data_IF_423095254266
#
_entry.id   IF_423095254266
#
_cell.length_a   1.000
_cell.length_b   1.000
_cell.length_c   1.000
_cell.angle_alpha   90.00
_cell.angle_beta   90.00
_cell.angle_gamma   90.00
#
_symmetry.space_group_name_H-M   'P 1'
#
loop_
_entity.id
_entity.type
_entity.pdbx_description
1 polymer ?
#
# COMPACT_ATOMS: atom_id res chain seq x y z
N UNK A 1 3.54 0.21 -32.93
CA UNK A 1 4.56 -0.69 -32.66
C UNK A 1 4.22 -1.43 -31.19
N UNK A 2 3.70 -2.25 -31.46
CA UNK A 2 3.00 -3.19 -30.10
C UNK A 2 4.07 -4.66 -29.99
N UNK A 3 4.15 -4.60 -29.05
CA UNK A 3 5.19 -5.98 -28.49
C UNK A 3 5.05 -6.83 -27.21
N UNK A 4 5.18 -8.02 -27.00
CA UNK A 4 4.63 -8.90 -26.10
C UNK A 4 3.13 -8.83 -25.97
N UNK A 5 2.66 -9.12 -24.78
CA UNK A 5 1.03 -9.18 -24.57
C UNK A 5 -0.03 -8.23 -25.73
N UNK A 6 0.61 -6.88 -25.48
CA UNK A 6 0.39 -5.70 -26.53
C UNK A 6 0.47 -6.58 -28.28
N UNK A 7 0.94 -6.95 -28.71
CA UNK A 7 1.02 -7.55 -29.81
C UNK A 7 -0.29 -7.92 -30.70
N UNK A 8 -0.86 -6.96 -31.49
CA UNK A 8 -1.17 -6.98 -32.70
C UNK A 8 -3.11 -6.48 -32.22
N UNK A 9 -2.81 -6.19 -30.71
CA UNK A 9 -4.39 -5.31 -30.16
C UNK A 9 -4.33 -3.63 -30.92
N UNK A 10 -5.42 -3.56 -30.71
CA UNK A 10 -5.89 -1.85 -30.68
C UNK A 10 -5.79 -1.49 -29.30
N UNK A 11 -5.78 0.05 -29.21
CA UNK A 11 -5.74 0.34 -28.06
C UNK A 11 -7.02 0.23 -26.92
N UNK A 12 -8.30 0.63 -27.65
CA UNK A 12 -9.08 -0.37 -26.54
C UNK A 12 -8.78 -1.50 -25.84
N UNK A 13 -8.54 -2.35 -26.77
CA UNK A 13 -7.94 -3.94 -26.29
C UNK A 13 -6.71 -3.76 -25.21
N UNK A 14 -5.93 -2.83 -25.62
CA UNK A 14 -4.53 -2.30 -24.21
C UNK A 14 -5.36 -2.18 -23.19
N UNK A 15 -5.96 -1.23 -23.08
CA UNK A 15 -6.77 -0.81 -22.14
C UNK A 15 -7.82 -1.45 -21.23
N UNK A 16 -8.25 -2.71 -21.83
CA UNK A 16 -9.32 -3.55 -21.42
C UNK A 16 -8.55 -4.69 -20.85
N UNK A 17 -7.24 -4.96 -21.13
CA UNK A 17 -6.16 -6.34 -20.32
C UNK A 17 -6.53 -5.62 -19.07
N UNK A 18 -7.11 -6.96 -18.64
CA UNK A 18 -7.47 -7.61 -17.13
C UNK A 18 -6.21 -7.24 -16.32
N UNK A 19 -5.19 -7.59 -16.00
CA UNK A 19 -4.11 -6.90 -15.50
C UNK A 19 -3.95 -5.15 -15.32
N UNK A 20 -3.89 -4.43 -16.66
CA UNK A 20 -4.29 -2.98 -16.49
C UNK A 20 -5.48 -2.75 -15.94
N UNK A 21 -6.64 -3.39 -16.00
CA UNK A 21 -7.93 -2.78 -15.23
C UNK A 21 -7.47 -3.03 -13.66
N UNK A 22 -6.71 -4.30 -12.72
CA UNK A 22 -6.16 -4.82 -11.82
C UNK A 22 -5.53 -3.85 -11.23
N UNK A 23 -4.56 -2.97 -11.69
CA UNK A 23 -3.50 -2.27 -11.65
C UNK A 23 -4.56 -0.87 -10.96
N UNK A 24 -5.15 -0.07 -12.33
CA UNK A 24 -5.98 0.67 -12.02
C UNK A 24 -7.07 0.87 -10.47
N UNK A 25 -7.46 -0.49 -10.44
CA UNK A 25 -8.45 -0.68 -9.28
C UNK A 25 -7.20 -0.58 -7.95
N UNK A 26 -6.05 -1.43 -7.91
CA UNK A 26 -5.02 -1.48 -6.92
C UNK A 26 -4.46 0.18 -6.36
N UNK A 27 -4.46 1.04 -7.66
CA UNK A 27 -4.15 2.07 -7.30
C UNK A 27 -5.17 3.20 -6.28
N UNK A 28 -6.12 2.53 -6.11
CA UNK A 28 -6.96 3.48 -5.30
C UNK A 28 -6.81 2.93 -3.59
N UNK A 29 -6.25 1.90 -3.77
CA UNK A 29 -5.55 1.87 -1.81
C UNK A 29 -4.65 2.25 -1.48
N UNK A 30 -3.40 2.33 -2.63
CA UNK A 30 -2.21 3.74 -3.02
C UNK A 30 -2.61 4.71 -2.44
N UNK A 31 -3.85 5.30 -3.43
CA UNK A 31 -3.75 6.60 -2.92
C UNK A 31 -4.77 7.34 -1.84
N UNK A 32 -5.40 6.25 -1.16
CA UNK A 32 -6.32 6.26 -0.01
C UNK A 32 -4.99 6.06 0.87
N UNK A 33 -4.34 5.63 0.93
CA UNK A 33 -2.54 5.86 2.05
C UNK A 33 -2.34 6.87 1.76
N UNK A 34 -2.06 7.31 1.23
CA UNK A 34 -1.16 8.54 0.52
C UNK A 34 -2.02 9.81 1.01
N UNK A 35 -3.42 10.00 0.78
CA UNK A 35 -4.11 10.73 1.44
C UNK A 35 -4.21 10.86 2.57
N UNK A 36 -4.23 9.65 3.72
CA UNK A 36 -4.01 9.50 5.12
C UNK A 36 -2.71 9.65 5.73
N UNK A 37 -1.69 9.68 4.92
CA UNK A 37 -0.37 10.00 4.94
C UNK A 37 -0.21 11.74 4.94
N UNK A 38 -0.71 12.38 4.26
CA UNK A 38 -0.65 13.49 4.23
C UNK A 38 -1.53 14.22 5.13
N UNK A 39 -2.95 13.82 5.64
CA UNK A 39 -3.59 14.27 6.30
C UNK A 39 -2.87 14.27 7.74
N UNK A 40 -2.25 13.12 8.42
CA UNK A 40 -1.05 13.18 9.35
C UNK A 40 -0.29 14.12 9.82
N UNK A 41 0.51 14.22 8.39
CA UNK A 41 1.48 15.46 8.38
C UNK A 41 0.57 16.75 8.87
N UNK A 42 -0.46 17.36 7.99
CA UNK A 42 -1.68 18.18 8.43
C UNK A 42 -1.47 17.95 9.75
N UNK A 43 -1.57 16.95 10.79
CA UNK A 43 -1.68 16.56 12.73
C UNK A 43 -0.38 16.72 12.94
N UNK A 44 1.13 16.98 12.92
CA UNK A 44 1.92 17.05 12.93
C UNK A 44 2.31 18.72 13.02
N UNK A 45 1.92 19.38 11.66
CA UNK A 45 1.83 20.51 11.56
C UNK A 45 0.90 21.50 12.43
N UNK A 46 -0.21 21.19 13.08
CA UNK A 46 -1.60 21.23 13.94
C UNK A 46 -1.09 21.49 15.44
N UNK A 47 -0.16 20.58 15.70
CA UNK A 47 0.63 20.03 17.14
C UNK A 47 -0.46 19.16 17.65
N UNK A 48 -1.38 18.19 17.29
CA UNK A 48 -2.29 17.45 17.00
C UNK A 48 -1.94 15.97 16.97
N UNK A 49 -0.55 15.83 16.54
CA UNK A 49 0.27 14.18 16.80
C UNK A 49 -0.72 13.51 17.98
N UNK A 50 -0.27 13.83 19.19
CA UNK A 50 -0.40 13.01 20.04
C UNK A 50 -2.17 13.11 20.49
N UNK A 51 -3.29 12.64 19.58
CA UNK A 51 -4.52 12.26 19.40
C UNK A 51 -4.91 10.96 19.01
N UNK A 52 -6.04 10.47 19.29
CA UNK A 52 -6.75 9.20 19.49
C UNK A 52 -6.54 8.94 17.52
N UNK A 53 -7.03 10.45 16.69
CA UNK A 53 -7.00 10.71 15.26
C UNK A 53 -5.76 10.23 14.62
N UNK A 54 -4.90 10.35 15.30
CA UNK A 54 -3.71 10.29 14.52
C UNK A 54 -3.09 8.92 14.63
N UNK A 55 -3.25 7.54 15.81
CA UNK A 55 -3.25 6.49 15.38
C UNK A 55 -3.90 5.54 14.71
N UNK A 56 -5.29 6.20 14.66
CA UNK A 56 -6.04 6.01 13.43
C UNK A 56 -5.78 5.75 12.22
N UNK A 57 -5.31 7.03 11.80
CA UNK A 57 -4.24 7.62 10.65
C UNK A 57 -3.14 6.36 10.07
N UNK A 58 -2.52 6.44 11.76
CA UNK A 58 -1.47 5.43 10.93
C UNK A 58 -2.00 3.72 10.83
N UNK A 59 -3.27 3.35 11.85
CA UNK A 59 -3.51 2.10 11.56
C UNK A 59 -4.42 2.07 10.21
N UNK A 60 -4.50 3.00 9.54
CA UNK A 60 -5.52 2.81 8.05
C UNK A 60 -4.32 2.96 7.25
N UNK A 61 -2.89 3.53 7.03
CA UNK A 61 -2.11 3.35 6.35
C UNK A 61 -1.10 1.97 6.16
N UNK A 62 -1.02 1.56 7.40
CA UNK A 62 -0.98 0.36 7.51
C UNK A 62 -1.63 -0.96 7.19
N UNK A 63 -3.08 -0.75 7.08
CA UNK A 63 -3.67 -1.26 6.57
C UNK A 63 -3.77 -1.77 5.13
N UNK A 64 -3.63 -0.37 4.52
CA UNK A 64 -3.57 -0.20 3.16
C UNK A 64 -2.05 -0.80 2.68
N UNK A 65 -0.99 -0.27 3.22
CA UNK A 65 0.17 -1.19 2.89
C UNK A 65 0.42 -2.49 2.73
N UNK A 66 -0.64 -3.13 4.10
CA UNK A 66 -0.99 -4.67 4.03
C UNK A 66 -1.78 -5.60 3.30
N UNK A 67 -2.90 -4.32 2.43
CA UNK A 67 -3.67 -4.46 1.27
C UNK A 67 -2.64 -4.67 -0.08
N UNK A 68 -2.02 -3.45 -0.17
CA UNK A 68 -1.57 -3.71 -1.20
C UNK A 68 -0.35 -4.66 -1.54
N UNK A 69 0.61 -4.96 -0.47
CA UNK A 69 1.16 -6.43 -0.43
C UNK A 69 0.50 -7.54 -1.04
N UNK A 70 -0.82 -7.57 -0.38
CA UNK A 70 -1.81 -8.68 -1.17
C UNK A 70 -2.28 -9.20 -2.16
N UNK A 71 -2.44 -7.56 -3.10
CA UNK A 71 -3.38 -7.26 -4.19
C UNK A 71 -1.64 -7.72 -5.16
N UNK A 72 -0.34 -7.62 -5.09
CA UNK A 72 0.83 -7.35 -5.42
C UNK A 72 0.87 -9.01 -5.66
N UNK A 73 0.91 -9.85 -4.53
CA UNK A 73 1.02 -11.02 -4.10
C UNK A 73 0.25 -12.13 -5.69
N UNK A 74 -0.81 -11.42 -5.32
CA UNK A 74 -2.43 -11.58 -6.04
C UNK A 74 -1.63 -11.47 -7.72
N UNK A 75 -1.44 -10.67 -7.89
CA UNK A 75 -1.12 -10.22 -9.27
C UNK A 75 -0.03 -10.96 -9.79
N UNK A 76 1.43 -11.37 -9.21
CA UNK A 76 2.29 -12.26 -8.75
C UNK A 76 1.63 -13.78 -9.76
N UNK A 77 0.70 -14.09 -8.57
CA UNK A 77 0.66 -15.62 -8.74
C UNK A 77 -0.68 -15.74 -9.92
N UNK A 78 -1.27 -14.59 -10.31
CA UNK A 78 -1.94 -14.36 -11.54
C UNK A 78 -0.84 -14.42 -12.86
N UNK A 79 -0.04 -13.89 -12.87
CA UNK A 79 1.00 -13.95 -13.94
C UNK A 79 1.63 -14.94 -14.08
N UNK A 80 1.95 -15.67 -12.89
CA UNK A 80 2.31 -17.36 -12.90
C UNK A 80 2.05 -18.41 -13.72
N UNK A 81 0.43 -17.79 -13.06
CA UNK A 81 -0.35 -19.21 -14.37
C UNK A 81 -0.92 -18.64 -15.41
N UNK A 82 -1.11 -17.63 -16.08
CA UNK A 82 -1.39 -17.27 -17.22
C UNK A 82 -0.51 -16.50 -18.11
N UNK A 83 0.74 -16.37 -17.38
CA UNK A 83 1.49 -15.70 -18.91
C UNK A 83 1.80 -16.83 -20.14
N UNK A 84 2.22 -16.32 -21.38
CA UNK A 84 2.21 -16.52 -22.30
C UNK A 84 3.56 -17.84 -21.89
N UNK A 85 3.52 -18.85 -22.82
CA UNK A 85 4.71 -20.27 -22.86
C UNK A 85 5.91 -19.73 -23.33
N UNK A 86 5.83 -19.07 -24.12
CA UNK A 86 7.37 -18.20 -24.35
C UNK A 86 7.73 -17.27 -23.97
N UNK A 87 6.97 -16.71 -23.25
CA UNK A 87 7.78 -15.16 -22.01
C UNK A 87 7.75 -15.85 -20.83
N UNK A 88 8.91 -15.43 -20.10
CA UNK A 88 9.28 -16.01 -19.12
C UNK A 88 8.76 -14.57 -18.18
N UNK A 89 8.42 -15.64 -15.87
CA UNK A 89 7.43 -14.51 -15.68
C UNK A 89 8.81 -13.81 -14.64
N UNK A 90 9.53 -14.55 -14.85
CA UNK A 90 10.37 -14.13 -13.44
C UNK A 90 11.00 -12.91 -13.03
N UNK A 91 10.96 -11.57 -14.57
CA UNK A 91 11.46 -10.78 -14.09
C UNK A 91 9.82 -9.89 -12.91
N UNK A 92 8.43 -10.20 -13.78
CA UNK A 92 7.88 -9.12 -12.82
C UNK A 92 7.42 -10.07 -11.36
N UNK A 93 7.77 -11.47 -11.32
CA UNK A 93 7.98 -12.30 -9.81
C UNK A 93 8.69 -11.90 -8.81
N UNK A 94 10.04 -11.17 -9.30
CA UNK A 94 10.84 -10.33 -8.69
C UNK A 94 10.64 -9.82 -8.55
N UNK A 95 9.73 -8.42 -9.13
CA UNK A 95 9.86 -7.09 -9.07
C UNK A 95 8.18 -7.39 -7.72
N UNK A 96 7.59 -7.68 -8.12
CA UNK A 96 6.41 -8.26 -7.03
C UNK A 96 7.07 -8.77 -5.55
N UNK A 97 8.07 -9.41 -5.40
CA UNK A 97 8.85 -9.89 -4.21
C UNK A 97 8.97 -8.43 -3.80
N UNK A 98 9.68 -7.76 -4.36
CA UNK A 98 10.72 -6.51 -3.79
C UNK A 98 9.69 -5.74 -3.29
N UNK A 99 8.43 -5.48 -4.04
CA UNK A 99 7.59 -4.30 -3.33
C UNK A 99 6.75 -4.94 -2.40
N UNK A 100 6.86 -6.29 -2.11
CA UNK A 100 6.19 -6.74 -0.79
C UNK A 100 6.94 -7.07 0.06
N UNK A 101 8.38 -7.01 0.08
CA UNK A 101 9.48 -6.90 1.39
C UNK A 101 9.21 -5.03 1.64
N UNK A 102 9.23 -4.49 0.44
CA UNK A 102 9.23 -3.00 0.94
C UNK A 102 8.02 -2.66 1.91
N UNK A 103 7.04 -3.17 1.27
CA UNK A 103 5.62 -3.11 2.38
C UNK A 103 5.23 -3.26 3.33
N UNK A 104 5.86 -4.70 3.67
CA UNK A 104 5.86 -5.12 4.88
C UNK A 104 7.19 -4.65 5.77
N UNK A 105 7.93 -3.79 5.39
CA UNK A 105 9.17 -2.84 6.11
C UNK A 105 7.85 -1.81 6.61
N UNK A 106 7.60 -1.36 5.62
CA UNK A 106 6.77 -0.34 5.53
C UNK A 106 5.72 -0.15 6.84
N UNK A 107 5.00 -1.39 6.58
CA UNK A 107 3.89 -2.23 7.82
C UNK A 107 4.32 -2.08 9.16
N UNK A 108 5.57 -2.77 9.37
CA UNK A 108 6.32 -2.92 10.80
C UNK A 108 6.81 -1.58 11.35
N UNK A 109 7.37 -0.80 10.17
CA UNK A 109 7.63 0.54 10.51
C UNK A 109 6.85 1.28 11.15
N UNK A 110 5.28 1.22 10.58
CA UNK A 110 3.94 2.14 10.64
C UNK A 110 3.44 1.45 12.08
N UNK A 111 3.65 0.09 12.35
CA UNK A 111 3.30 -0.89 13.92
C UNK A 111 3.89 -0.36 15.24
N UNK A 112 4.98 0.30 14.87
CA UNK A 112 6.43 0.40 16.04
C UNK A 112 5.84 1.98 16.01
N UNK A 113 5.32 2.91 15.34
CA UNK A 113 5.49 4.11 15.06
C UNK A 113 3.66 3.82 15.99
N UNK A 114 2.98 3.59 15.42
CA UNK A 114 1.80 3.31 16.21
C UNK A 114 1.58 2.92 17.74
N UNK A 115 2.11 1.92 17.84
CA UNK A 115 2.88 1.63 19.35
C UNK A 115 2.80 2.71 20.23
N UNK A 116 4.29 3.35 19.89
CA UNK A 116 4.75 4.19 20.52
C UNK A 116 4.07 5.64 20.71
N UNK A 117 3.06 5.96 19.85
CA UNK A 117 2.15 6.98 19.68
C UNK A 117 1.28 7.07 20.38
N UNK A 118 0.61 5.53 20.94
CA UNK A 118 -0.32 5.39 21.58
C UNK A 118 -0.24 5.33 22.96
N UNK A 119 1.15 4.38 23.42
CA UNK A 119 1.80 5.00 25.24
C UNK A 119 1.95 6.44 25.48
N UNK A 120 2.27 7.38 24.24
CA UNK A 120 2.84 8.70 24.52
C UNK A 120 1.06 9.23 24.88
N UNK A 121 0.02 9.12 24.10
CA UNK A 121 -1.51 9.89 24.59
C UNK A 121 -1.17 8.96 25.63
N UNK A 122 -1.39 7.79 25.98
CA UNK A 122 -2.09 7.30 27.68
C UNK A 122 -0.95 7.47 28.17
N UNK A 123 0.28 8.05 28.73
CA UNK A 123 0.74 8.78 29.14
C UNK A 123 0.35 10.02 29.50
N UNK A 124 0.16 10.83 28.69
CA UNK A 124 -0.76 12.41 28.74
C UNK A 124 -1.79 12.21 29.10
N UNK A 125 -2.34 11.58 28.87
CA UNK A 125 -4.04 11.39 29.78
C UNK A 125 -3.85 10.75 31.06
N UNK A 126 -2.80 10.21 31.45
CA UNK A 126 -2.68 9.37 32.62
C UNK A 126 -2.20 11.11 33.66
N UNK A 127 -1.18 12.23 33.24
CA UNK A 127 -0.54 12.68 33.70
C UNK A 127 -1.95 14.27 34.19
N UNK A 128 -2.71 14.06 32.91
CA UNK A 128 -3.79 15.25 32.73
C UNK A 128 -4.91 14.71 33.57
N UNK A 129 -5.16 13.56 34.30
CA UNK A 129 -6.02 12.84 35.59
C UNK A 129 -5.33 13.46 36.96
N UNK A 130 -4.03 13.30 37.14
CA UNK A 130 -3.38 13.71 38.44
C UNK A 130 -3.00 14.63 38.94
N UNK A 131 -3.30 15.47 38.12
CA UNK A 131 -3.27 16.96 38.36
C UNK A 131 -4.61 17.78 38.43
#
# INVERSE_FOLDING_TARGET
MTEGRAQNLDLFSIYADPLILYSYASSIAFFVALYKAFRLLGYIGQNKLFTPTSVKALKSIKFCAILLCILIAAAGVYINIFHHKDDDPAGFIAMSMILIFIGIAIATALAVLEKILQNAIDMKNENDLTI
#
